data_IF_834927631536
#
_entry.id   IF_834927631536
#
_cell.length_a   1.000
_cell.length_b   1.000
_cell.length_c   1.000
_cell.angle_alpha   90.00
_cell.angle_beta   90.00
_cell.angle_gamma   90.00
#
_symmetry.space_group_name_H-M   'P 1'
#
loop_
_entity.id
_entity.type
_entity.pdbx_description
1 polymer ?
#
# COMPACT_ATOMS: atom_id res chain seq x y z
N UNK A 1 30.77 -39.29 -48.48
CA UNK A 1 30.16 -40.47 -47.50
C UNK A 1 30.65 -40.41 -46.36
N UNK A 2 29.71 -38.97 -45.77
CA UNK A 2 28.17 -38.89 -45.11
C UNK A 2 28.04 -39.99 -43.65
N UNK A 3 28.26 -39.25 -42.98
CA UNK A 3 28.23 -39.82 -41.28
C UNK A 3 27.46 -38.83 -40.85
N UNK A 4 26.14 -38.67 -40.63
CA UNK A 4 25.09 -38.31 -40.40
C UNK A 4 24.98 -38.86 -38.81
N UNK A 5 25.40 -38.83 -38.05
CA UNK A 5 25.08 -39.02 -36.68
C UNK A 5 24.19 -38.25 -35.84
N UNK A 6 22.85 -38.70 -35.96
CA UNK A 6 21.50 -38.24 -34.98
C UNK A 6 22.24 -38.25 -33.74
N UNK A 7 22.42 -37.08 -33.35
CA UNK A 7 22.03 -36.77 -31.72
C UNK A 7 20.69 -37.07 -31.30
N UNK A 8 20.39 -38.49 -30.74
CA UNK A 8 19.23 -38.78 -30.09
C UNK A 8 19.89 -38.02 -28.79
N UNK A 9 19.18 -36.17 -28.47
CA UNK A 9 19.44 -35.97 -26.62
C UNK A 9 18.04 -36.73 -26.33
N UNK A 10 18.58 -38.06 -25.00
CA UNK A 10 18.01 -38.31 -24.70
C UNK A 10 17.33 -37.60 -23.61
N UNK A 11 16.13 -37.05 -23.82
CA UNK A 11 15.26 -36.80 -22.50
C UNK A 11 15.56 -36.50 -21.86
N UNK A 12 15.26 -36.02 -20.50
CA UNK A 12 16.05 -36.39 -19.28
C UNK A 12 14.42 -36.67 -18.90
N UNK A 13 13.94 -37.95 -18.07
CA UNK A 13 13.20 -38.49 -17.58
C UNK A 13 12.56 -37.14 -16.89
N UNK A 14 11.06 -36.89 -17.37
CA UNK A 14 10.09 -36.18 -17.33
C UNK A 14 9.44 -36.59 -15.63
N UNK A 15 10.05 -35.88 -14.48
CA UNK A 15 10.02 -36.30 -13.24
C UNK A 15 8.28 -36.24 -13.25
N UNK A 16 7.18 -36.74 -13.03
CA UNK A 16 6.27 -37.03 -12.83
C UNK A 16 5.97 -36.49 -11.20
N UNK A 17 5.36 -35.56 -10.71
CA UNK A 17 4.92 -34.85 -9.47
C UNK A 17 3.60 -35.57 -9.02
N UNK A 18 2.92 -35.71 -7.80
CA UNK A 18 1.86 -35.99 -7.13
C UNK A 18 1.60 -34.33 -6.92
N UNK A 19 0.12 -33.60 -7.07
CA UNK A 19 -0.58 -32.68 -6.37
C UNK A 19 0.23 -31.75 -5.06
N UNK A 20 0.09 -32.42 -4.36
CA UNK A 20 0.71 -32.06 -3.05
C UNK A 20 2.21 -32.06 -3.22
N UNK A 21 2.60 -32.66 -3.37
CA UNK A 21 4.65 -32.61 -3.40
C UNK A 21 4.87 -31.25 -4.70
N UNK A 22 3.87 -31.21 -5.65
CA UNK A 22 4.31 -29.49 -6.46
C UNK A 22 4.20 -28.64 -5.87
N UNK A 23 2.81 -28.47 -5.04
CA UNK A 23 2.36 -27.83 -3.97
C UNK A 23 3.17 -27.45 -3.22
N UNK A 24 3.96 -28.52 -2.47
CA UNK A 24 5.18 -28.58 -1.28
C UNK A 24 6.34 -27.50 -2.36
N UNK A 25 6.85 -28.31 -3.29
CA UNK A 25 7.97 -27.73 -3.48
C UNK A 25 7.91 -26.36 -4.03
N UNK A 26 6.88 -25.99 -4.64
CA UNK A 26 6.82 -24.41 -4.93
C UNK A 26 6.52 -23.66 -4.05
N UNK A 27 6.15 -23.82 -2.68
CA UNK A 27 5.72 -23.28 -1.46
C UNK A 27 7.17 -23.39 -0.91
N UNK A 28 7.85 -24.02 -0.75
CA UNK A 28 9.52 -24.21 -0.62
C UNK A 28 10.29 -23.18 -1.07
N UNK A 29 10.33 -23.45 -2.43
CA UNK A 29 11.14 -22.11 -3.64
C UNK A 29 10.84 -21.04 -3.28
N UNK A 30 9.31 -20.88 -3.22
CA UNK A 30 9.13 -19.18 -2.99
C UNK A 30 9.42 -18.68 -1.60
N UNK A 31 9.39 -19.74 -0.61
CA UNK A 31 10.60 -19.07 0.76
C UNK A 31 11.60 -19.11 0.75
N UNK A 32 12.39 -19.96 0.05
CA UNK A 32 13.86 -19.62 -0.04
C UNK A 32 13.80 -18.78 -1.25
N UNK A 33 13.33 -17.89 -2.01
CA UNK A 33 13.65 -16.94 -2.89
C UNK A 33 13.47 -15.84 -2.08
N UNK A 34 12.35 -15.71 -1.69
CA UNK A 34 11.54 -14.46 -0.80
C UNK A 34 12.06 -14.03 0.47
N UNK A 35 12.09 -15.28 1.49
CA UNK A 35 11.99 -14.73 2.27
C UNK A 35 11.00 -14.17 3.29
N UNK A 36 11.21 -12.74 3.99
CA UNK A 36 10.41 -12.10 4.34
C UNK A 36 10.18 -11.06 3.50
N UNK A 37 8.93 -10.35 3.28
CA UNK A 37 8.84 -9.24 2.19
C UNK A 37 8.04 -8.11 3.04
N UNK A 38 7.85 -7.09 2.55
CA UNK A 38 7.32 -6.04 2.48
C UNK A 38 6.50 -5.55 1.38
N UNK A 39 5.18 -5.37 1.36
CA UNK A 39 4.61 -5.11 0.51
C UNK A 39 3.58 -4.15 0.67
N UNK A 40 3.24 -2.99 -0.23
CA UNK A 40 2.24 -2.13 0.17
C UNK A 40 1.37 -2.01 -0.94
N UNK A 41 0.14 -1.62 -0.50
CA UNK A 41 -1.05 -1.89 -1.24
C UNK A 41 -2.61 -1.38 -0.08
N UNK A 42 -3.72 -1.15 -1.13
CA UNK A 42 -4.72 -1.14 -0.29
C UNK A 42 -5.66 -2.60 -0.30
N UNK A 43 -6.36 -2.04 0.88
CA UNK A 43 -7.22 -3.55 1.32
C UNK A 43 -8.17 -3.44 1.05
N UNK A 44 -8.67 -4.73 0.24
CA UNK A 44 -9.64 -5.27 -0.09
C UNK A 44 -10.44 -6.41 0.38
N UNK A 45 -11.82 -6.34 0.64
CA UNK A 45 -12.55 -7.74 0.79
C UNK A 45 -12.37 -8.15 2.22
N UNK A 46 -11.88 -7.39 3.11
CA UNK A 46 -11.24 -7.73 4.68
C UNK A 46 -12.45 -8.13 5.21
N UNK A 47 -12.21 -9.22 6.00
CA UNK A 47 -13.17 -10.18 6.72
C UNK A 47 -12.07 -10.41 7.88
N UNK A 48 -12.95 -10.53 9.18
CA UNK A 48 -12.34 -10.76 10.11
C UNK A 48 -13.13 -12.21 10.47
N UNK A 49 -12.88 -13.21 11.04
CA UNK A 49 -13.17 -14.26 11.36
C UNK A 49 -13.32 -14.49 12.94
N UNK A 50 -14.55 -15.56 13.35
CA UNK A 50 -14.75 -15.68 14.57
C UNK A 50 -13.82 -16.13 15.32
N UNK A 51 -13.05 -17.00 15.11
CA UNK A 51 -11.37 -17.28 15.79
C UNK A 51 -10.31 -16.47 16.11
N UNK A 52 -10.87 -14.66 15.12
CA UNK A 52 -9.85 -13.95 15.29
C UNK A 52 -8.83 -13.84 14.50
N UNK A 53 -8.93 -14.75 13.57
CA UNK A 53 -8.19 -14.60 11.95
C UNK A 53 -8.61 -13.69 11.12
N UNK A 54 -7.81 -12.50 10.02
CA UNK A 54 -7.92 -11.97 9.53
C UNK A 54 -7.58 -11.76 7.91
N UNK A 55 -8.55 -11.93 7.03
CA UNK A 55 -8.46 -12.48 5.70
C UNK A 55 -8.60 -11.09 4.94
N UNK A 56 -7.91 -10.95 3.66
CA UNK A 56 -8.38 -9.69 2.85
C UNK A 56 -7.33 -10.07 1.67
N UNK A 57 -7.42 -9.69 0.73
CA UNK A 57 -7.04 -9.36 -0.51
C UNK A 57 -5.85 -7.67 -0.08
N UNK A 58 -4.85 -7.81 -0.70
CA UNK A 58 -4.45 -6.40 -0.95
C UNK A 58 -4.39 -6.31 -2.73
N UNK A 59 -5.03 -5.03 -3.16
CA UNK A 59 -4.74 -4.44 -5.02
C UNK A 59 -3.31 -3.57 -4.62
N UNK A 60 -2.71 -3.83 -5.90
CA UNK A 60 -1.60 -3.00 -5.99
C UNK A 60 -2.36 -1.41 -5.75
N UNK A 61 -0.91 -0.61 -5.57
CA UNK A 61 -0.82 0.75 -5.39
C UNK A 61 -1.34 1.82 -6.20
N UNK A 62 -0.22 1.27 -7.79
CA UNK A 62 -0.17 2.13 -8.85
C UNK A 62 -1.31 1.66 -9.58
N UNK A 63 -2.14 0.70 -9.09
CA UNK A 63 -3.33 0.72 -10.07
C UNK A 63 -3.17 -0.01 -11.03
N UNK A 64 -2.19 -0.81 -10.96
CA UNK A 64 -1.95 -2.49 -11.59
C UNK A 64 -2.88 -3.52 -11.24
N UNK A 65 -3.12 -4.10 -12.41
CA UNK A 65 -4.56 -5.29 -12.29
C UNK A 65 -4.21 -6.40 -11.38
N UNK A 66 -3.35 -6.34 -9.68
CA UNK A 66 -2.32 -7.13 -9.36
C UNK A 66 -3.29 -7.50 -8.08
N UNK A 67 -3.69 -7.97 -7.39
CA UNK A 67 -4.22 -8.55 -6.16
C UNK A 67 -3.48 -9.79 -5.51
N UNK A 68 -3.03 -9.80 -4.38
CA UNK A 68 -2.36 -10.76 -3.40
C UNK A 68 -3.45 -10.91 -2.44
N UNK A 69 -3.55 -12.24 -2.30
CA UNK A 69 -4.21 -13.01 -0.83
C UNK A 69 -3.48 -12.58 0.34
N UNK A 70 -4.25 -12.31 1.27
CA UNK A 70 -3.58 -11.95 2.37
C UNK A 70 -4.45 -12.55 3.96
N UNK A 71 -3.51 -13.47 4.50
CA UNK A 71 -4.16 -13.85 6.05
C UNK A 71 -3.33 -13.66 7.21
N UNK A 72 -3.86 -13.22 8.14
CA UNK A 72 -3.47 -12.48 9.24
C UNK A 72 -3.98 -13.36 10.63
N UNK A 73 -3.20 -13.77 11.03
CA UNK A 73 -2.99 -14.95 12.36
C UNK A 73 -3.67 -14.01 13.37
N UNK A 74 -4.76 -14.35 14.03
CA UNK A 74 -5.13 -13.81 15.43
C UNK A 74 -4.06 -13.17 16.51
N UNK A 75 -3.21 -13.53 16.86
CA UNK A 75 -1.80 -13.18 17.34
C UNK A 75 -1.20 -11.87 16.52
N UNK A 76 -1.14 -11.85 15.34
CA UNK A 76 -0.87 -10.47 14.66
C UNK A 76 -1.48 -9.34 14.98
N UNK A 77 -2.56 -9.52 14.45
CA UNK A 77 -4.44 -9.16 14.37
C UNK A 77 -4.75 -8.21 16.02
N UNK A 78 -3.92 -8.94 16.90
CA UNK A 78 -4.26 -8.40 18.04
C UNK A 78 -3.64 -7.31 18.60
N UNK A 79 -2.37 -7.31 17.62
CA UNK A 79 -1.21 -6.14 17.89
C UNK A 79 -1.26 -4.96 17.38
N UNK A 80 -2.65 -5.06 16.37
CA UNK A 80 -3.16 -3.85 15.52
C UNK A 80 -3.80 -2.87 16.42
N UNK A 81 -3.04 -1.43 16.25
CA UNK A 81 -3.63 -0.19 16.86
C UNK A 81 -4.62 0.45 15.94
N UNK A 82 -5.11 -0.09 14.97
CA UNK A 82 -6.29 0.94 14.34
C UNK A 82 -6.85 -0.78 13.54
N UNK A 83 -8.12 -0.24 13.35
CA UNK A 83 -9.41 -1.09 13.18
C UNK A 83 -9.04 -1.43 10.91
N UNK A 84 -8.28 -2.41 10.54
CA UNK A 84 -8.24 -2.63 8.97
C UNK A 84 -9.53 -2.36 8.26
N UNK A 85 -9.56 -1.95 7.57
CA UNK A 85 -11.02 -1.33 6.45
C UNK A 85 -10.57 -1.52 5.43
N UNK A 86 -11.79 -2.20 4.70
CA UNK A 86 -11.55 -1.59 2.60
C UNK A 86 -11.27 -0.44 2.20
N UNK A 87 -10.40 0.05 1.47
CA UNK A 87 -9.73 0.98 0.87
C UNK A 87 -8.68 2.24 1.61
N UNK A 88 -7.77 0.67 2.70
CA UNK A 88 -7.33 1.45 3.71
C UNK A 88 -5.74 1.25 2.67
N UNK A 89 -5.10 2.03 2.76
CA UNK A 89 -3.56 2.29 2.13
C UNK A 89 -2.78 1.62 3.10
N UNK A 90 -2.12 0.88 2.95
CA UNK A 90 -0.83 0.00 3.93
C UNK A 90 0.00 -0.34 3.66
N UNK A 91 1.09 -0.69 4.16
CA UNK A 91 2.09 -1.46 4.20
C UNK A 91 2.00 -3.22 5.60
N UNK A 92 2.42 -4.11 4.42
CA UNK A 92 2.46 -4.86 5.46
C UNK A 92 3.68 -6.11 5.29
N UNK A 93 3.91 -6.69 6.02
CA UNK A 93 5.43 -7.27 6.52
C UNK A 93 4.68 -8.61 6.73
N UNK A 94 5.16 -9.73 5.93
CA UNK A 94 4.97 -11.58 5.63
C UNK A 94 5.70 -12.22 5.12
N UNK A 95 5.08 -13.30 5.22
CA UNK A 95 6.33 -14.60 4.03
C UNK A 95 5.10 -14.82 3.28
N UNK A 96 5.40 -15.20 2.11
CA UNK A 96 4.51 -15.91 0.96
C UNK A 96 4.62 -17.27 0.93
N UNK A 97 3.44 -17.75 1.15
CA UNK A 97 3.63 -19.43 0.89
C UNK A 97 2.30 -19.83 -0.15
N UNK A 98 1.76 -20.57 -0.31
CA UNK A 98 1.03 -21.86 -1.14
C UNK A 98 0.06 -22.42 0.33
N UNK A 99 -0.96 -21.90 -0.11
CA UNK A 99 -2.33 -22.20 0.73
C UNK A 99 -2.62 -23.96 -0.05
N UNK A 100 -2.47 -25.00 0.32
CA UNK A 100 -2.27 -26.14 -0.09
C UNK A 100 -3.51 -26.58 -0.43
N UNK A 101 -4.50 -26.37 0.42
CA UNK A 101 -6.18 -26.75 0.03
C UNK A 101 -6.58 -26.23 -1.11
N UNK A 102 -5.90 -24.84 -1.88
CA UNK A 102 -6.54 -24.19 -2.79
C UNK A 102 -5.44 -24.11 -3.98
N UNK A 103 -4.36 -24.52 -3.59
CA UNK A 103 -2.96 -24.32 -4.56
C UNK A 103 -2.91 -22.98 -4.47
N UNK A 104 -3.30 -22.06 -3.71
CA UNK A 104 -3.33 -20.09 -4.26
C UNK A 104 -1.87 -19.84 -3.08
N UNK A 105 -1.26 -18.93 -3.86
CA UNK A 105 -0.74 -18.03 -3.46
C UNK A 105 -0.93 -17.19 -2.19
N UNK A 106 -0.43 -17.05 -1.05
CA UNK A 106 -1.07 -16.37 -0.11
C UNK A 106 0.31 -16.05 0.37
N UNK A 107 -0.12 -14.50 1.21
CA UNK A 107 0.70 -13.71 2.05
C UNK A 107 1.01 -14.18 3.41
N UNK A 108 0.77 -14.63 4.62
CA UNK A 108 1.08 -14.90 6.13
C UNK A 108 1.90 -13.15 6.72
N UNK A 109 0.29 -12.62 6.71
CA UNK A 109 0.57 -11.16 7.62
C UNK A 109 1.45 -11.01 9.20
N UNK A 110 2.60 -10.70 9.19
CA UNK A 110 3.12 -10.46 10.55
C UNK A 110 2.71 -9.48 11.22
N UNK A 111 3.10 -8.10 10.19
CA UNK A 111 2.68 -6.97 10.94
C UNK A 111 1.67 -6.19 9.52
N UNK A 112 1.20 -5.01 10.06
CA UNK A 112 0.10 -3.92 9.33
C UNK A 112 0.39 -2.70 9.64
N UNK A 113 0.93 -2.06 8.93
CA UNK A 113 0.77 -0.49 9.16
C UNK A 113 0.24 0.47 8.30
N UNK A 114 -0.80 1.44 8.84
CA UNK A 114 -1.47 2.27 7.83
C UNK A 114 -0.32 3.12 7.26
N UNK A 115 -0.77 2.84 5.81
CA UNK A 115 0.18 4.02 4.64
C UNK A 115 -0.22 5.34 5.20
N UNK A 116 0.20 6.73 5.39
CA UNK A 116 0.09 7.76 5.40
C UNK A 116 -0.14 8.70 6.81
N UNK A 117 -0.36 7.93 7.92
CA UNK A 117 -0.32 8.78 9.46
C UNK A 117 1.20 9.14 9.41
N UNK A 118 2.10 7.94 9.29
CA UNK A 118 3.90 8.34 8.91
C UNK A 118 4.42 9.29 7.99
N UNK A 119 3.68 9.19 6.83
CA UNK A 119 4.74 9.68 5.30
C UNK A 119 3.98 11.70 5.38
N UNK A 120 2.86 11.76 5.55
CA UNK A 120 2.02 12.93 5.48
C UNK A 120 2.65 13.97 6.45
N UNK A 121 2.83 13.01 7.67
CA UNK A 121 3.59 13.90 8.92
C UNK A 121 5.53 14.33 8.46
N UNK A 122 5.81 13.82 7.79
CA UNK A 122 7.24 13.59 7.78
C UNK A 122 7.31 14.56 6.39
N UNK A 123 6.10 14.50 4.93
CA UNK A 123 6.17 15.80 4.10
C UNK A 123 5.59 16.66 4.67
N UNK A 124 5.03 16.82 5.53
CA UNK A 124 4.76 18.29 5.85
C UNK A 124 6.00 18.94 6.72
N UNK A 125 6.62 17.82 7.73
CA UNK A 125 8.08 18.38 8.35
C UNK A 125 9.28 18.76 6.69
N UNK A 126 9.11 17.81 6.21
CA UNK A 126 10.06 18.19 5.32
C UNK A 126 9.80 19.61 4.36
N UNK A 127 8.62 19.60 3.42
CA UNK A 127 8.52 20.93 3.11
C UNK A 127 8.06 22.30 4.32
N UNK A 128 8.18 21.88 5.46
CA UNK A 128 8.08 22.94 6.14
C UNK A 128 9.95 23.82 6.85
N UNK A 129 10.64 22.56 6.69
CA UNK A 129 11.92 22.87 6.81
C UNK A 129 12.68 23.76 5.53
N UNK A 130 11.84 22.74 4.05
CA UNK A 130 12.14 23.86 3.04
C UNK A 130 11.82 24.86 2.48
N UNK A 131 10.45 25.22 3.14
CA UNK A 131 9.97 26.74 3.38
C UNK A 131 10.50 27.53 4.16
N UNK A 132 10.76 27.08 5.29
CA UNK A 132 11.61 27.90 6.37
C UNK A 132 13.39 28.01 5.90
N UNK A 133 13.90 27.58 5.17
CA UNK A 133 15.63 27.46 4.71
C UNK A 133 15.49 28.54 3.81
N UNK A 134 13.93 28.50 2.98
CA UNK A 134 14.24 29.46 1.78
C UNK A 134 13.56 30.72 2.32
N UNK A 135 13.85 30.62 3.51
CA UNK A 135 13.44 32.11 4.40
C UNK A 135 11.68 33.12 4.43
N UNK A 136 10.70 31.66 3.85
CA UNK A 136 9.33 32.06 4.03
C UNK A 136 8.42 32.66 4.58
N UNK A 137 9.07 32.03 6.23
CA UNK A 137 8.52 32.49 7.20
C UNK A 137 9.07 33.58 7.69
N UNK A 138 9.78 34.31 7.34
CA UNK A 138 10.77 35.66 8.38
C UNK A 138 10.07 36.41 8.30
N UNK A 139 9.98 36.69 9.71
CA UNK A 139 8.84 38.10 9.91
C UNK A 139 9.23 39.41 9.08
N UNK A 140 10.72 39.32 8.21
CA UNK A 140 10.83 40.76 7.51
C UNK A 140 10.07 40.62 6.13
N UNK A 141 9.72 39.27 5.81
CA UNK A 141 8.43 39.00 4.13
C UNK A 141 7.56 39.24 4.89
N UNK A 142 6.58 39.33 5.85
CA UNK A 142 5.32 40.00 6.47
C UNK A 142 5.16 41.33 6.36
N UNK A 143 4.44 41.55 5.30
CA UNK A 143 3.57 42.78 5.28
C UNK A 143 2.94 43.23 5.91
N UNK A 144 2.51 44.32 6.96
CA UNK A 144 1.87 44.72 7.65
C UNK A 144 -0.12 44.75 6.59
N UNK A 145 -1.34 44.30 7.28
CA UNK A 145 -2.42 44.20 6.44
C UNK A 145 -2.53 45.64 6.67
N UNK A 146 -3.10 46.47 5.20
CA UNK A 146 -3.54 47.47 5.23
C UNK A 146 -5.08 47.80 5.78
N UNK A 147 -5.19 48.46 6.44
CA UNK A 147 -6.11 48.95 7.52
C UNK A 147 -7.69 49.08 6.43
N UNK A 148 -7.23 50.09 5.64
CA UNK A 148 -8.73 50.10 4.35
C UNK A 148 -8.20 49.75 2.83
N UNK A 149 -8.01 48.12 2.89
CA UNK A 149 -7.71 47.62 1.04
C UNK A 149 -8.76 47.98 0.65
N UNK A 150 -8.54 48.64 -0.83
CA UNK A 150 -9.20 48.74 -1.93
C UNK A 150 -9.51 47.82 -2.50
N UNK A 151 -8.61 46.81 -2.97
CA UNK A 151 -8.98 45.66 -3.28
C UNK A 151 -8.83 44.57 -2.22
N UNK A 152 -9.53 43.18 -2.39
CA UNK A 152 -9.77 41.62 -1.53
C UNK A 152 -9.74 40.82 -2.73
N UNK A 153 -8.37 39.63 -2.63
CA UNK A 153 -8.40 38.59 -3.42
C UNK A 153 -8.86 37.21 -2.44
N UNK A 154 -9.85 36.63 -3.07
CA UNK A 154 -10.44 35.37 -2.50
C UNK A 154 -10.09 34.65 -3.55
N UNK A 155 -9.05 33.25 -2.88
CA UNK A 155 -9.03 31.67 -3.18
C UNK A 155 -9.61 31.15 -3.05
N UNK A 156 -11.31 30.61 -3.68
CA UNK A 156 -12.08 29.16 -3.14
C UNK A 156 -12.36 28.92 -4.46
N UNK A 157 -13.45 27.60 -3.94
CA UNK A 157 -13.79 26.76 -5.14
C UNK A 157 -15.11 27.80 -5.49
N UNK A 158 -16.14 27.82 -6.43
CA UNK A 158 -17.46 28.77 -7.05
C UNK A 158 -18.36 28.41 -6.19
N UNK A 159 -18.84 26.97 -5.81
CA UNK A 159 -19.48 26.75 -4.88
C UNK A 159 -19.39 26.58 -3.36
N UNK A 160 -18.37 26.99 -2.80
CA UNK A 160 -18.28 27.34 -1.39
C UNK A 160 -19.20 28.71 -0.45
N UNK A 161 -19.75 27.70 0.49
CA UNK A 161 -20.45 28.64 1.13
C UNK A 161 -20.03 29.96 1.70
N UNK A 162 -18.44 29.35 2.24
CA UNK A 162 -17.52 30.95 2.86
C UNK A 162 -17.76 32.09 1.92
N UNK A 163 -18.05 31.59 -0.10
CA UNK A 163 -17.86 32.70 -0.92
C UNK A 163 -18.98 33.87 -0.87
N UNK A 164 -20.29 32.59 -0.34
CA UNK A 164 -21.34 33.88 -0.13
C UNK A 164 -21.14 34.67 0.96
N UNK A 165 -20.80 34.22 2.21
CA UNK A 165 -20.44 34.33 3.34
C UNK A 165 -20.03 36.20 3.22
N UNK A 166 -18.60 35.92 2.69
CA UNK A 166 -17.61 37.15 2.15
C UNK A 166 -18.29 37.64 1.66
N UNK A 167 -19.20 38.02 0.80
CA UNK A 167 -20.32 38.71 -0.29
C UNK A 167 -20.84 39.26 0.32
N UNK A 168 -21.42 38.11 1.29
CA UNK A 168 -22.44 39.28 2.17
C UNK A 168 -21.77 40.50 3.00
N UNK A 169 -21.24 39.83 3.34
CA UNK A 169 -20.26 40.73 4.82
C UNK A 169 -19.64 42.60 4.28
N UNK A 170 -19.10 41.91 2.76
CA UNK A 170 -19.11 43.00 1.98
C UNK A 170 -20.08 43.92 1.36
N UNK A 171 -20.99 43.37 1.38
CA UNK A 171 -22.29 44.56 0.83
C UNK A 171 -22.75 45.22 1.54
N UNK A 172 -22.22 45.21 2.85
CA UNK A 172 -23.01 45.96 3.83
C UNK A 172 -22.17 47.44 4.27
#
# INVERSE_FOLDING_TARGET
>A
MSGLESAFGVAAPRQVWSVAALLLATGDAIAARFGAVAVRGEISGFTRAASGHCYFSLKDHDGQPALLRCAMFRRAAALLDFAPRDGLQVELRGRLGVYDARGELQLVVESLQRLGAGTLYEEFLRLKARLEAAGLFDAARKRPIAPHPSTLGVVTSPGAAALRDVLTALAR
#
